data_IF_281333136760
#
_entry.id   IF_281333136760
#
_cell.length_a   1.000
_cell.length_b   1.000
_cell.length_c   1.000
_cell.angle_alpha   90.00
_cell.angle_beta   90.00
_cell.angle_gamma   90.00
#
_symmetry.space_group_name_H-M   'P 1'
#
loop_
_entity.id
_entity.type
_entity.pdbx_description
1 polymer ?
#
# COMPACT_ATOMS: atom_id res chain seq x y z
N UNK A 1 -0.89 7.66 -30.02
CA UNK A 1 -1.91 8.99 -29.75
C UNK A 1 -2.66 8.04 -28.51
N UNK A 2 -2.11 7.93 -26.99
CA UNK A 2 -3.29 7.24 -25.82
C UNK A 2 -4.18 7.76 -25.64
N UNK A 3 -5.21 6.95 -26.01
CA UNK A 3 -6.58 7.72 -25.64
C UNK A 3 -6.71 7.54 -24.04
N UNK A 4 -6.56 8.13 -23.33
CA UNK A 4 -6.70 8.55 -22.05
C UNK A 4 -8.18 8.13 -21.23
N UNK A 5 -8.21 6.36 -20.52
CA UNK A 5 -9.38 6.13 -20.53
C UNK A 5 -10.82 6.72 -19.64
N UNK A 6 -12.02 7.18 -19.46
CA UNK A 6 -12.92 8.35 -18.86
C UNK A 6 -12.81 7.10 -17.33
N UNK A 7 -12.37 7.20 -16.72
CA UNK A 7 -12.28 6.03 -15.27
C UNK A 7 -13.81 7.40 -14.33
N UNK A 8 -14.34 8.52 -14.58
CA UNK A 8 -15.40 8.44 -14.38
C UNK A 8 -16.68 7.78 -14.34
N UNK A 9 -16.79 7.47 -15.52
CA UNK A 9 -17.44 6.58 -16.61
C UNK A 9 -17.09 5.27 -15.80
N UNK A 10 -16.24 4.18 -15.79
CA UNK A 10 -15.90 3.23 -15.53
C UNK A 10 -16.26 2.66 -14.24
N UNK A 11 -15.93 3.54 -13.40
CA UNK A 11 -16.20 3.72 -11.43
C UNK A 11 -17.98 3.47 -11.73
N UNK A 12 -18.68 3.78 -12.62
CA UNK A 12 -20.02 3.59 -12.27
C UNK A 12 -20.81 1.65 -12.51
N UNK A 13 -19.78 1.26 -14.06
CA UNK A 13 -20.08 0.54 -14.62
C UNK A 13 -18.68 -1.06 -13.88
N UNK A 14 -18.09 -0.50 -12.93
CA UNK A 14 -17.25 -2.24 -13.03
C UNK A 14 -17.18 -1.58 -11.18
N UNK A 15 -16.50 -2.68 -10.87
CA UNK A 15 -16.13 -3.05 -8.98
C UNK A 15 -14.95 -2.72 -9.17
N UNK A 16 -14.08 -3.69 -10.12
CA UNK A 16 -12.16 -3.57 -10.72
C UNK A 16 -12.01 -3.31 -12.09
N UNK A 17 -10.83 -2.90 -12.01
CA UNK A 17 -10.85 -2.19 -13.48
C UNK A 17 -8.45 -2.69 -13.81
N UNK A 18 -8.78 -3.56 -14.16
CA UNK A 18 -7.01 -3.36 -15.06
C UNK A 18 -6.92 -2.39 -15.92
N UNK A 19 -5.50 -1.92 -15.06
CA UNK A 19 -5.10 -0.56 -15.94
C UNK A 19 -3.71 -0.73 -16.21
N UNK A 20 -3.26 -1.69 -16.37
CA UNK A 20 -1.80 -1.62 -16.86
C UNK A 20 -1.92 -3.37 -17.36
N UNK A 21 -0.50 -3.47 -18.01
CA UNK A 21 -0.11 -5.04 -18.28
C UNK A 21 -0.19 -5.99 -17.59
N UNK A 22 -0.23 -7.69 -18.21
CA UNK A 22 -0.58 -8.16 -17.28
C UNK A 22 0.58 -8.73 -16.37
N UNK A 23 0.64 -8.91 -14.97
CA UNK A 23 1.33 -9.70 -14.04
C UNK A 23 2.03 -10.63 -14.72
N UNK A 24 3.69 -11.18 -14.52
CA UNK A 24 4.83 -12.04 -14.83
C UNK A 24 5.43 -11.95 -13.46
N UNK A 25 5.24 -13.70 -13.06
CA UNK A 25 6.39 -14.08 -12.32
C UNK A 25 7.83 -13.87 -12.47
N UNK A 26 8.37 -12.49 -12.22
CA UNK A 26 9.32 -11.67 -11.66
C UNK A 26 9.46 -10.30 -11.18
N UNK A 27 10.54 -10.04 -10.08
CA UNK A 27 10.38 -8.63 -9.90
C UNK A 27 10.49 -7.57 -11.10
N UNK A 28 10.93 -7.80 -12.46
CA UNK A 28 10.72 -6.75 -13.23
C UNK A 28 9.44 -6.93 -13.43
N UNK A 29 8.70 -7.37 -13.69
CA UNK A 29 7.23 -7.17 -14.30
C UNK A 29 6.17 -6.13 -12.92
N UNK A 30 6.99 -6.68 -11.68
CA UNK A 30 6.27 -6.08 -10.43
C UNK A 30 6.63 -4.77 -10.03
N UNK A 31 8.05 -4.24 -10.42
CA UNK A 31 8.70 -2.93 -10.65
C UNK A 31 7.98 -2.17 -11.87
N UNK A 32 7.74 -2.94 -12.96
CA UNK A 32 6.90 -1.71 -14.18
C UNK A 32 6.13 -0.92 -13.57
N UNK A 33 4.71 -2.20 -12.98
CA UNK A 33 3.20 -1.85 -12.53
C UNK A 33 3.84 -0.63 -11.57
N UNK A 34 4.44 -1.08 -10.39
CA UNK A 34 4.81 -0.19 -9.44
C UNK A 34 4.75 1.11 -10.63
N UNK A 35 6.11 1.12 -10.92
CA UNK A 35 6.38 2.47 -11.54
C UNK A 35 5.50 3.08 -12.53
N UNK A 36 4.52 2.09 -13.11
CA UNK A 36 3.39 3.07 -14.15
C UNK A 36 2.08 3.48 -13.14
N UNK A 37 1.96 2.99 -12.01
CA UNK A 37 1.01 3.12 -10.93
C UNK A 37 1.21 4.59 -10.62
N UNK A 38 2.63 4.72 -9.86
CA UNK A 38 3.22 6.14 -9.41
C UNK A 38 3.13 7.23 -10.18
N UNK A 39 3.33 6.87 -11.59
CA UNK A 39 3.49 7.92 -12.65
C UNK A 39 2.18 8.52 -12.97
N UNK A 40 1.46 7.47 -12.97
CA UNK A 40 -0.09 7.86 -13.40
C UNK A 40 -1.22 7.98 -11.95
N UNK A 41 -0.26 8.56 -10.83
CA UNK A 41 -1.15 8.18 -9.31
C UNK A 41 -2.06 9.41 -9.89
N UNK A 42 -2.07 10.66 -10.08
CA UNK A 42 -2.67 11.66 -10.32
C UNK A 42 -4.11 11.86 -10.92
N UNK A 43 -4.12 10.58 -11.48
CA UNK A 43 -5.36 10.29 -12.64
C UNK A 43 -5.67 8.62 -11.93
N UNK A 44 -5.22 7.85 -11.71
CA UNK A 44 -5.80 6.65 -10.60
C UNK A 44 -6.47 6.81 -9.32
N UNK A 45 -5.80 7.79 -8.40
CA UNK A 45 -6.09 7.86 -7.11
C UNK A 45 -7.02 8.78 -6.98
N UNK A 46 -7.48 9.84 -7.56
CA UNK A 46 -9.00 10.29 -7.37
C UNK A 46 -10.03 9.32 -7.96
N UNK A 47 -9.81 8.52 -8.89
CA UNK A 47 -10.67 7.51 -9.47
C UNK A 47 -11.02 6.38 -8.04
N UNK A 48 -9.92 5.99 -7.60
CA UNK A 48 -9.59 5.09 -6.93
C UNK A 48 -10.56 5.25 -5.21
N UNK A 49 -11.32 6.20 -5.03
CA UNK A 49 -11.88 6.70 -3.88
C UNK A 49 -13.66 6.61 -4.08
N UNK A 50 -14.73 5.97 -3.63
CA UNK A 50 -16.07 6.01 -3.67
C UNK A 50 -16.29 6.68 -2.00
N UNK A 51 -16.89 8.31 -2.38
CA UNK A 51 -17.54 8.72 -1.34
C UNK A 51 -18.72 7.91 -2.29
N UNK A 52 -19.56 7.12 -1.33
CA UNK A 52 -20.73 6.67 -1.47
C UNK A 52 -21.97 7.50 -0.72
N UNK A 53 -22.13 7.26 -2.36
CA UNK A 53 -23.59 7.73 -2.66
C UNK A 53 -24.49 6.69 -3.51
N UNK A 54 -24.56 5.59 -3.01
CA UNK A 54 -25.07 4.30 -3.09
C UNK A 54 -26.45 4.71 -2.33
N UNK A 55 -27.24 4.99 -3.03
CA UNK A 55 -28.97 4.30 -2.02
C UNK A 55 -29.38 3.08 -2.62
N UNK A 56 -29.42 2.38 -1.94
CA UNK A 56 -29.63 0.78 -1.79
C UNK A 56 -28.20 -0.36 -0.70
N UNK A 57 -28.32 0.40 0.15
CA UNK A 57 -27.84 -0.59 1.62
C UNK A 57 -26.71 -1.75 0.98
N UNK A 58 -25.96 -1.64 2.20
CA UNK A 58 -25.12 -2.77 2.71
C UNK A 58 -24.69 -3.94 1.68
N UNK A 59 -23.00 -3.70 1.27
CA UNK A 59 -22.26 -4.68 1.71
C UNK A 59 -20.56 -5.07 0.73
N UNK A 60 -19.83 -4.45 2.12
CA UNK A 60 -18.23 -4.08 1.65
C UNK A 60 -18.00 -3.35 0.39
N UNK A 61 -17.08 -2.35 1.43
CA UNK A 61 -16.41 -1.08 0.45
C UNK A 61 -15.44 -1.40 -0.52
N UNK A 62 -15.34 -0.99 -1.61
CA UNK A 62 -14.64 -1.39 -2.80
C UNK A 62 -13.06 -1.01 -2.08
N UNK A 63 -12.24 -2.47 -1.97
CA UNK A 63 -10.72 -2.28 -1.68
C UNK A 63 -10.15 -2.07 -3.30
N UNK A 64 -9.63 -0.67 -3.60
CA UNK A 64 -8.72 -1.15 -4.75
C UNK A 64 -8.11 -1.33 -5.35
N UNK A 65 -7.60 -2.45 -4.55
CA UNK A 65 -6.39 -3.46 -4.97
C UNK A 65 -6.81 -4.91 -4.31
N UNK A 66 -7.67 -5.67 -5.06
CA UNK A 66 -8.13 -6.88 -4.76
C UNK A 66 -7.19 -8.09 -4.66
N UNK A 67 -6.96 -8.53 -3.24
CA UNK A 67 -6.21 -9.46 -3.12
C UNK A 67 -6.36 -10.85 -3.93
N UNK A 68 -5.99 -11.05 -4.85
CA UNK A 68 -6.18 -12.16 -5.77
C UNK A 68 -5.20 -13.21 -5.90
N UNK A 69 -5.31 -14.37 -5.60
CA UNK A 69 -3.72 -15.37 -5.50
C UNK A 69 -3.92 -16.31 -6.66
N UNK A 70 -2.72 -15.94 -7.52
CA UNK A 70 -2.37 -17.31 -8.59
C UNK A 70 -1.12 -17.84 -7.94
N UNK A 71 -1.27 -19.06 -7.55
CA UNK A 71 -0.42 -20.12 -6.94
C UNK A 71 -1.59 -21.52 -6.80
N UNK A 72 -0.28 -22.42 -6.88
CA UNK A 72 -0.92 -23.89 -5.93
C UNK A 72 -1.08 -23.60 -5.32
N UNK A 73 -2.43 -24.14 -4.28
CA UNK A 73 -2.55 -23.77 -2.85
C UNK A 73 -2.22 -24.91 -2.03
N UNK A 74 -2.23 -26.11 -3.16
CA UNK A 74 -1.68 -27.36 -2.45
C UNK A 74 -0.63 -27.63 -2.21
N UNK A 75 0.40 -26.89 -2.77
CA UNK A 75 2.27 -27.08 -3.00
C UNK A 75 2.38 -25.13 -2.74
N UNK A 76 1.90 -24.83 -1.75
CA UNK A 76 2.73 -23.40 -1.26
C UNK A 76 3.44 -23.51 0.25
N UNK A 77 4.73 -23.02 -0.18
CA UNK A 77 5.59 -22.80 0.92
C UNK A 77 5.43 -22.22 1.92
N UNK A 78 5.71 -22.48 3.28
CA UNK A 78 5.21 -22.00 4.66
C UNK A 78 5.36 -20.53 4.62
N UNK A 79 6.45 -19.97 4.18
CA UNK A 79 7.19 -18.69 4.63
C UNK A 79 5.95 -17.64 3.25
N UNK A 80 5.39 -17.71 2.37
CA UNK A 80 4.55 -17.32 1.16
C UNK A 80 2.95 -17.54 1.88
N UNK A 81 2.63 -18.51 2.36
CA UNK A 81 1.67 -18.80 2.94
C UNK A 81 1.36 -17.93 4.46
N UNK A 82 2.47 -17.76 4.93
CA UNK A 82 2.50 -16.84 5.85
C UNK A 82 2.37 -15.48 5.83
N UNK A 83 3.32 -14.79 4.67
CA UNK A 83 3.40 -13.60 4.56
C UNK A 83 1.67 -13.43 3.82
N UNK A 84 1.38 -14.24 2.77
CA UNK A 84 -0.17 -14.07 2.12
C UNK A 84 -1.39 -14.45 3.34
N UNK A 85 -0.86 -14.86 4.45
CA UNK A 85 -1.88 -14.89 5.39
C UNK A 85 -1.75 -14.06 6.58
N UNK A 86 -0.82 -12.84 6.62
CA UNK A 86 -0.39 -12.08 7.47
C UNK A 86 -1.65 -10.71 7.43
N UNK A 87 -2.00 -11.40 9.06
CA UNK A 87 -3.65 -10.35 9.29
C UNK A 87 -2.97 -8.79 8.87
N UNK A 88 -2.38 -8.45 9.72
CA UNK A 88 -1.47 -6.75 10.06
C UNK A 88 -1.91 -6.36 8.28
N UNK A 89 -0.89 -6.91 7.76
CA UNK A 89 -0.86 -6.74 5.84
C UNK A 89 -2.50 -6.18 5.29
N UNK A 90 -3.49 -7.40 5.73
CA UNK A 90 -4.62 -7.70 4.96
C UNK A 90 -5.81 -6.57 5.72
N UNK A 91 -5.31 -6.17 7.44
CA UNK A 91 -6.17 -5.05 7.56
C UNK A 91 -5.80 -3.85 7.11
N UNK A 92 -4.47 -3.84 6.39
CA UNK A 92 -4.21 -1.99 5.45
C UNK A 92 -4.81 -2.42 4.95
N UNK A 93 -4.99 -3.67 3.93
CA UNK A 93 -5.34 -3.29 2.22
C UNK A 93 -7.29 -3.68 2.15
N UNK A 94 -7.38 -3.72 3.67
CA UNK A 94 -9.11 -3.84 3.87
C UNK A 94 -9.64 -3.09 4.74
N UNK A 95 -9.10 -1.57 4.66
CA UNK A 95 -9.23 -0.40 5.24
C UNK A 95 -10.93 0.15 5.06
N UNK A 96 -11.47 0.25 6.17
CA UNK A 96 -12.30 0.94 5.44
C UNK A 96 -12.60 2.71 4.91
N UNK A 97 -11.96 3.03 5.35
CA UNK A 97 -11.99 3.83 4.37
C UNK A 97 -11.67 4.02 2.71
N UNK A 98 -10.83 2.81 2.54
CA UNK A 98 -11.03 2.27 0.55
C UNK A 98 -10.53 3.43 0.32
N UNK A 99 -9.32 4.25 0.93
CA UNK A 99 -8.95 5.24 0.10
C UNK A 99 -6.87 4.75 -0.55
N UNK A 100 -7.20 4.51 -1.80
CA UNK A 100 -6.00 3.83 -2.25
C UNK A 100 -4.62 4.57 -1.72
N UNK A 101 -3.42 3.73 -1.56
CA UNK A 101 -2.25 5.09 -1.09
C UNK A 101 -1.81 5.49 -2.19
N UNK A 102 -0.38 6.24 -2.43
CA UNK A 102 -0.21 6.79 -3.41
C UNK A 102 1.73 7.41 -3.37
N UNK A 103 2.61 7.14 -3.88
CA UNK A 103 4.05 7.73 -3.62
C UNK A 103 4.33 9.13 -3.52
N UNK A 104 4.86 9.34 -2.13
CA UNK A 104 5.19 10.70 -1.96
C UNK A 104 6.84 10.42 -1.27
N UNK A 105 7.12 11.84 -1.63
CA UNK A 105 8.84 12.19 -0.74
C UNK A 105 8.47 12.89 0.34
N UNK A 106 7.29 13.24 0.72
CA UNK A 106 7.59 14.26 1.72
C UNK A 106 6.21 13.80 1.92
N UNK A 107 6.51 13.32 3.79
CA UNK A 107 5.17 12.79 4.37
C UNK A 107 4.92 13.99 5.43
N UNK A 108 3.66 14.40 4.76
CA UNK A 108 2.57 15.48 5.73
C UNK A 108 1.46 14.24 6.47
N UNK A 109 1.72 13.98 7.82
CA UNK A 109 0.61 13.31 8.23
C UNK A 109 -0.18 14.34 8.85
N UNK A 110 -1.26 14.32 8.49
CA UNK A 110 -2.09 15.23 8.91
C UNK A 110 -3.69 14.17 9.26
N UNK A 111 -3.84 13.77 10.38
CA UNK A 111 -4.86 13.19 10.75
C UNK A 111 -5.04 11.71 10.40
N UNK A 112 -4.97 10.95 11.73
CA UNK A 112 -5.36 9.20 11.15
C UNK A 112 -4.19 8.58 11.45
N UNK A 113 -4.75 7.17 11.36
CA UNK A 113 -3.55 6.14 11.42
C UNK A 113 -3.21 5.72 9.80
N UNK A 114 -1.84 5.82 9.69
CA UNK A 114 -1.72 5.68 8.34
C UNK A 114 -0.27 4.67 8.28
N UNK A 115 -0.54 3.65 6.82
CA UNK A 115 0.65 2.83 6.62
C UNK A 115 1.77 3.33 5.60
N UNK A 116 2.73 3.43 6.29
CA UNK A 116 4.06 3.78 5.28
C UNK A 116 4.72 2.82 4.96
N UNK A 117 5.00 2.62 3.53
CA UNK A 117 5.99 1.42 2.91
C UNK A 117 6.96 2.32 2.16
N UNK A 118 8.33 1.45 2.71
CA UNK A 118 9.62 2.23 2.14
C UNK A 118 10.30 0.64 1.02
N UNK A 119 10.29 1.44 0.26
CA UNK A 119 10.83 0.53 -1.09
C UNK A 119 11.96 1.07 -1.27
N UNK A 120 13.38 0.06 -1.06
CA UNK A 120 14.42 0.53 -1.24
C UNK A 120 14.74 0.46 -3.27
N UNK A 121 14.96 1.13 -3.68
CA UNK A 121 14.92 0.85 -5.40
C UNK A 121 16.26 0.64 -5.28
N UNK A 122 17.43 0.87 -4.46
CA UNK A 122 18.80 0.32 -5.08
C UNK A 122 18.82 -0.58 -3.50
N UNK A 123 21.08 -0.89 -4.20
CA UNK A 123 21.07 -1.69 -3.37
C UNK A 123 21.96 -1.61 -2.40
N UNK A 124 22.44 -0.16 -2.10
CA UNK A 124 22.81 0.80 -1.36
C UNK A 124 22.38 1.85 -0.63
N UNK A 125 22.35 1.50 1.02
CA UNK A 125 22.12 2.10 1.82
C UNK A 125 20.76 2.01 2.82
N UNK A 126 20.65 2.03 4.17
CA UNK A 126 19.36 2.17 4.69
C UNK A 126 18.75 2.90 4.77
N UNK A 127 17.25 2.86 4.07
CA UNK A 127 16.56 4.12 4.35
C UNK A 127 16.49 5.12 5.69
N UNK A 128 16.23 6.00 5.63
CA UNK A 128 15.81 6.87 6.68
C UNK A 128 14.17 7.55 6.95
N UNK A 129 13.18 7.36 7.61
CA UNK A 129 11.83 7.71 7.45
C UNK A 129 12.31 8.85 8.15
N UNK A 130 11.29 10.38 8.35
CA UNK A 130 11.71 11.28 9.08
C UNK A 130 11.06 11.08 10.14
N UNK A 131 11.22 12.11 11.14
CA UNK A 131 10.45 11.63 12.71
C UNK A 131 9.41 12.01 12.54
N UNK A 132 8.19 11.22 13.09
CA UNK A 132 6.90 11.52 13.86
C UNK A 132 6.77 11.75 14.93
N UNK A 133 6.78 13.10 15.28
CA UNK A 133 6.83 13.46 16.67
C UNK A 133 5.56 13.34 17.18
N UNK A 134 4.91 12.51 18.76
CA UNK A 134 4.02 11.72 19.10
C UNK A 134 3.02 11.07 18.11
N UNK A 135 3.65 10.22 17.70
CA UNK A 135 3.05 8.56 17.17
C UNK A 135 3.35 7.41 17.56
N UNK A 136 2.57 6.85 17.47
CA UNK A 136 3.27 5.28 17.90
C UNK A 136 3.82 4.61 17.04
N UNK A 137 5.00 3.53 16.29
CA UNK A 137 4.59 3.24 15.34
C UNK A 137 5.66 1.54 15.49
N UNK A 138 4.32 0.57 14.64
CA UNK A 138 4.83 -0.03 14.39
C UNK A 138 5.43 -1.01 13.21
N UNK A 139 6.46 -1.52 13.07
CA UNK A 139 7.08 -2.42 11.77
C UNK A 139 6.28 -3.50 11.53
N UNK A 140 5.71 -3.93 10.37
CA UNK A 140 5.09 -4.88 10.17
C UNK A 140 5.10 -5.77 9.13
N UNK A 141 6.25 -5.41 8.16
CA UNK A 141 7.19 -6.03 7.05
C UNK A 141 8.61 -5.44 7.64
N UNK A 142 9.47 -6.44 7.32
CA UNK A 142 9.50 -7.89 7.41
C UNK A 142 9.39 -8.60 8.28
N UNK A 143 9.78 -8.35 9.19
CA UNK A 143 9.15 -8.87 10.94
C UNK A 143 8.26 -7.78 11.58
N UNK A 144 7.16 -8.32 11.93
CA UNK A 144 6.52 -7.47 13.09
C UNK A 144 7.74 -6.94 14.51
N UNK A 145 8.31 -5.79 14.72
CA UNK A 145 8.48 -5.18 15.76
C UNK A 145 7.68 -3.63 16.01
N UNK A 146 7.62 -3.88 17.44
CA UNK A 146 7.08 -2.67 18.17
C UNK A 146 8.09 -1.51 18.29
N UNK A 147 8.18 -0.08 17.46
CA UNK A 147 8.92 0.87 17.37
C UNK A 147 8.97 1.58 18.63
N UNK A 148 7.67 2.05 19.07
CA UNK A 148 7.21 2.81 20.13
C UNK A 148 7.14 4.07 19.63
N UNK A 149 7.06 5.08 20.67
CA UNK A 149 6.46 6.56 20.51
C UNK A 149 7.78 7.23 19.88
N UNK A 150 7.50 7.77 18.90
CA UNK A 150 8.66 9.12 18.46
C UNK A 150 8.43 10.28 18.52
N UNK A 151 9.68 10.65 18.99
CA UNK A 151 9.62 12.33 19.79
C UNK A 151 10.52 13.14 18.77
N UNK A 152 10.03 14.47 18.55
CA UNK A 152 10.85 15.59 17.67
C UNK A 152 12.51 15.25 17.43
N UNK A 153 13.35 14.67 18.07
CA UNK A 153 14.36 14.59 18.24
C UNK A 153 14.87 12.80 17.01
N UNK A 154 13.32 11.56 17.52
CA UNK A 154 14.00 10.52 16.83
C UNK A 154 13.73 10.08 15.34
N UNK A 155 15.12 9.99 14.82
CA UNK A 155 15.32 9.63 13.24
C UNK A 155 14.74 8.07 13.49
N UNK A 156 13.71 7.78 12.83
CA UNK A 156 13.43 6.54 12.66
C UNK A 156 14.45 5.73 11.69
N UNK A 157 15.30 5.68 11.69
CA UNK A 157 16.25 4.91 10.88
C UNK A 157 15.53 2.88 10.54
N UNK A 158 15.61 2.79 9.31
CA UNK A 158 14.81 1.22 9.20
C UNK A 158 15.48 0.84 8.02
N UNK A 159 15.97 -0.09 8.15
CA UNK A 159 16.76 -1.09 7.91
C UNK A 159 16.06 -1.84 6.63
N UNK A 160 15.85 -1.56 5.38
CA UNK A 160 15.36 -2.26 4.00
C UNK A 160 16.78 -2.98 3.35
N UNK A 161 16.27 -4.39 2.92
CA UNK A 161 16.85 -5.22 2.11
C UNK A 161 16.65 -4.46 0.91
N UNK A 162 18.15 -5.12 0.24
CA UNK A 162 17.68 -4.76 -1.64
C UNK A 162 16.82 -5.00 -2.07
N UNK A 163 16.24 -4.42 -2.83
CA UNK A 163 14.58 -4.43 -4.02
C UNK A 163 13.36 -4.95 -2.37
N UNK A 164 13.50 -4.73 -1.19
CA UNK A 164 13.11 -5.15 0.00
C UNK A 164 11.87 -4.29 0.07
N UNK A 165 11.08 -4.64 0.88
CA UNK A 165 10.33 -3.36 1.46
C UNK A 165 9.51 -3.40 2.89
N UNK A 166 9.97 -2.48 3.46
CA UNK A 166 9.57 -2.20 4.61
C UNK A 166 7.89 -1.41 4.92
N UNK A 167 7.33 -1.95 5.52
CA UNK A 167 5.94 -1.42 5.70
C UNK A 167 5.60 -1.05 7.41
N UNK A 168 5.38 -0.26 8.27
CA UNK A 168 5.40 0.63 9.04
C UNK A 168 3.86 1.02 9.71
N UNK A 169 3.59 0.50 10.30
CA UNK A 169 2.01 1.59 10.56
C UNK A 169 2.62 2.84 11.60
N UNK A 170 1.80 3.90 11.50
CA UNK A 170 1.69 5.62 12.06
C UNK A 170 0.68 5.53 12.67
N UNK A 171 0.56 5.82 14.26
CA UNK A 171 -0.95 5.85 14.95
C UNK A 171 -0.35 6.96 15.72
N UNK A 172 -1.29 8.13 15.68
CA UNK A 172 -1.58 9.60 16.67
C UNK A 172 -1.85 8.93 17.99
N UNK A 173 -0.95 9.67 18.47
CA UNK A 173 -1.11 9.33 20.19
C UNK A 173 -1.68 10.39 20.85
N UNK A 174 -2.77 9.69 21.61
CA UNK A 174 -4.27 11.41 22.45
C UNK A 174 -3.88 11.58 22.98
#
# INVERSE_FOLDING_TARGET
>A
MYLQPDYAAKRKACNHLRNFADVYDSCGSVKTILDWTADHQDIIVPGAGMTLACSLGWYFGPSWSPLLMSNDLRDICPQSKQLLQNIQVILISQDQLGRQGYRTAKISLSGGQLALAVLDKQEIGSPRLPPHPGHMCHQVLPSYKELGVQTLLSKLVVDVNPSGTELTTVTPIK
#
